data_IF_451107616533
#
_entry.id   IF_451107616533
#
_cell.length_a   1.000
_cell.length_b   1.000
_cell.length_c   1.000
_cell.angle_alpha   90.00
_cell.angle_beta   90.00
_cell.angle_gamma   90.00
#
_symmetry.space_group_name_H-M   'P 1'
#
loop_
_entity.id
_entity.type
_entity.pdbx_description
1 polymer ?
#
# COMPACT_ATOMS: atom_id res chain seq x y z
N UNK A 1 31.06 -9.36 -50.29
CA UNK A 1 31.80 -9.50 -49.15
C UNK A 1 30.47 -8.92 -48.63
N UNK A 2 29.33 -9.21 -48.22
CA UNK A 2 28.36 -8.79 -47.86
C UNK A 2 28.23 -9.24 -45.93
N UNK A 3 28.56 -7.93 -45.36
CA UNK A 3 28.73 -8.02 -43.69
C UNK A 3 27.32 -7.81 -43.28
N UNK A 4 27.05 -9.21 -42.85
CA UNK A 4 25.89 -9.55 -41.81
C UNK A 4 25.94 -8.83 -40.51
N UNK A 5 25.45 -7.68 -40.03
CA UNK A 5 25.68 -7.08 -38.69
C UNK A 5 24.39 -7.81 -37.98
N UNK A 6 25.47 -8.50 -37.00
CA UNK A 6 24.55 -9.46 -36.33
C UNK A 6 24.12 -8.37 -35.54
N UNK A 7 22.60 -8.39 -35.67
CA UNK A 7 21.71 -7.45 -34.63
C UNK A 7 21.79 -8.11 -33.11
N UNK A 8 22.07 -7.70 -32.22
CA UNK A 8 22.41 -7.97 -30.73
C UNK A 8 20.78 -7.85 -30.71
N UNK A 9 19.96 -9.27 -30.77
CA UNK A 9 19.33 -9.11 -29.49
C UNK A 9 19.29 -9.12 -28.11
N UNK A 10 18.79 -7.68 -28.07
CA UNK A 10 18.52 -7.07 -26.30
C UNK A 10 17.24 -8.03 -25.78
N UNK A 11 17.84 -8.46 -24.65
CA UNK A 11 16.92 -9.39 -24.07
C UNK A 11 15.39 -8.35 -23.71
N UNK A 12 14.62 -9.66 -24.05
CA UNK A 12 13.24 -8.95 -24.13
C UNK A 12 13.10 -8.18 -22.46
N UNK A 13 13.73 -8.74 -21.23
CA UNK A 13 12.98 -8.09 -19.75
C UNK A 13 13.72 -6.74 -19.96
N UNK A 14 14.21 -6.01 -21.06
CA UNK A 14 15.19 -4.95 -20.80
C UNK A 14 13.65 -3.40 -21.31
N UNK A 15 12.41 -4.40 -21.75
CA UNK A 15 11.51 -3.32 -22.29
C UNK A 15 10.25 -3.46 -21.28
N UNK A 16 10.29 -4.14 -20.28
CA UNK A 16 9.08 -4.05 -19.59
C UNK A 16 9.48 -3.09 -18.35
N UNK A 17 10.42 -3.07 -17.71
CA UNK A 17 10.83 -2.19 -16.48
C UNK A 17 11.07 -3.24 -15.04
N UNK A 18 11.83 -3.81 -14.80
CA UNK A 18 11.89 -4.89 -13.55
C UNK A 18 11.24 -4.43 -12.69
N UNK A 19 10.44 -3.02 -12.41
CA UNK A 19 10.01 -2.30 -10.88
C UNK A 19 8.14 -2.18 -11.32
N UNK A 20 7.89 -3.45 -12.47
CA UNK A 20 6.38 -2.95 -12.45
C UNK A 20 5.90 -3.81 -11.83
N UNK A 21 4.57 -3.68 -11.12
CA UNK A 21 3.36 -4.40 -10.49
C UNK A 21 3.09 -5.63 -11.56
N UNK A 22 3.09 -6.89 -11.01
CA UNK A 22 2.31 -7.66 -11.35
C UNK A 22 0.97 -7.87 -12.03
N UNK A 23 0.28 -6.78 -11.29
CA UNK A 23 -1.27 -6.21 -11.48
C UNK A 23 -1.44 -5.39 -12.91
N UNK A 24 -0.28 -4.75 -12.97
CA UNK A 24 0.22 -3.59 -14.30
C UNK A 24 0.59 -4.55 -15.48
N UNK A 25 1.25 -5.47 -15.46
CA UNK A 25 1.86 -7.00 -16.27
C UNK A 25 0.53 -7.50 -17.01
N UNK A 26 -0.15 -8.21 -16.00
CA UNK A 26 -1.47 -8.76 -16.35
C UNK A 26 -2.36 -7.77 -17.17
N UNK A 27 -2.33 -6.32 -16.26
CA UNK A 27 -3.53 -5.10 -17.29
C UNK A 27 -3.08 -4.83 -18.79
N UNK A 28 -2.05 -4.71 -18.36
CA UNK A 28 -1.38 -3.47 -19.61
C UNK A 28 -1.04 -5.14 -20.85
N UNK A 29 -0.72 -5.60 -20.32
CA UNK A 29 -0.23 -7.23 -21.20
C UNK A 29 -0.39 -8.31 -21.26
N UNK A 30 -1.31 -8.71 -20.56
CA UNK A 30 -2.08 -10.03 -20.42
C UNK A 30 -1.42 -11.23 -19.85
N UNK A 31 -0.26 -10.83 -19.54
CA UNK A 31 0.82 -12.11 -18.69
C UNK A 31 1.10 -11.60 -17.55
N UNK A 32 1.11 -12.63 -17.09
CA UNK A 32 2.67 -12.45 -15.90
C UNK A 32 3.90 -13.62 -16.27
N UNK A 33 4.85 -12.77 -16.11
CA UNK A 33 6.53 -13.40 -16.09
C UNK A 33 6.16 -14.63 -15.88
N UNK A 34 6.65 -15.37 -16.31
CA UNK A 34 7.09 -17.17 -16.73
C UNK A 34 7.73 -17.21 -15.62
N UNK A 35 8.90 -16.67 -15.03
CA UNK A 35 10.36 -16.25 -14.40
C UNK A 35 9.82 -15.72 -12.97
N UNK A 36 8.89 -14.68 -12.92
CA UNK A 36 8.37 -14.10 -11.72
C UNK A 36 8.09 -14.98 -11.02
N UNK A 37 8.73 -15.13 -9.74
CA UNK A 37 8.59 -15.80 -8.44
C UNK A 37 7.64 -15.19 -7.49
N UNK A 38 7.51 -13.73 -7.63
CA UNK A 38 7.10 -12.94 -6.90
C UNK A 38 6.35 -11.63 -7.16
N UNK A 39 5.61 -11.25 -6.65
CA UNK A 39 5.15 -9.19 -6.85
C UNK A 39 6.57 -9.21 -6.23
N UNK A 40 6.62 -7.84 -7.11
CA UNK A 40 7.86 -7.26 -6.77
C UNK A 40 7.15 -5.94 -5.79
N UNK A 41 6.15 -4.94 -6.44
CA UNK A 41 5.54 -4.09 -5.38
C UNK A 41 4.14 -4.55 -5.90
N UNK A 42 3.00 -3.72 -4.85
CA UNK A 42 1.97 -3.49 -5.02
C UNK A 42 1.26 -2.17 -4.32
N UNK A 43 0.21 -1.85 -5.33
CA UNK A 43 -0.27 -0.60 -4.82
C UNK A 43 -1.82 -0.48 -3.60
N UNK A 44 -1.92 -0.42 -3.25
CA UNK A 44 -3.44 -0.18 -2.33
C UNK A 44 -3.48 1.41 -1.63
N UNK A 45 -5.04 1.53 -2.24
CA UNK A 45 -5.80 2.49 -1.43
C UNK A 45 -5.59 2.34 -0.35
N UNK A 46 -6.19 3.79 0.20
CA UNK A 46 -5.59 4.25 1.66
C UNK A 46 -6.47 5.42 1.82
N UNK A 47 -8.05 5.18 2.70
CA UNK A 47 -9.02 6.57 2.78
C UNK A 47 -8.46 7.12 4.18
N UNK A 48 -8.62 7.84 4.41
CA UNK A 48 -8.61 8.77 5.64
C UNK A 48 -10.65 8.52 6.54
N UNK A 49 -10.52 8.14 7.54
CA UNK A 49 -11.59 7.80 8.46
C UNK A 49 -12.97 8.27 8.39
N UNK A 50 -13.98 7.55 8.06
CA UNK A 50 -15.25 8.47 7.65
C UNK A 50 -15.90 9.44 9.10
N UNK A 51 -14.97 9.28 10.16
CA UNK A 51 -15.32 10.06 11.76
C UNK A 51 -14.79 10.92 11.86
N UNK A 52 -13.90 10.96 10.77
CA UNK A 52 -12.52 12.05 10.83
C UNK A 52 -13.08 13.75 11.02
N UNK A 53 -13.14 14.37 11.86
CA UNK A 53 -14.34 15.79 11.15
C UNK A 53 -13.48 16.22 10.12
N UNK A 54 -11.87 16.46 9.66
CA UNK A 54 -10.97 17.27 9.08
C UNK A 54 -11.01 16.31 7.78
N UNK A 55 -11.65 15.38 7.36
CA UNK A 55 -11.93 14.51 6.37
C UNK A 55 -11.67 15.79 4.85
N UNK A 56 -12.69 16.24 4.44
CA UNK A 56 -12.64 17.23 3.95
C UNK A 56 -11.38 17.96 3.54
N UNK A 57 -11.21 18.68 4.72
CA UNK A 57 -9.90 19.58 4.28
C UNK A 57 -8.45 18.94 4.19
N UNK A 58 -8.75 18.05 4.70
CA UNK A 58 -7.70 17.04 4.20
C UNK A 58 -7.44 16.36 2.95
N UNK A 59 -8.50 16.36 2.53
CA UNK A 59 -8.14 15.94 1.15
C UNK A 59 -8.59 16.89 -0.05
N UNK A 60 -8.79 18.24 0.46
CA UNK A 60 -8.98 19.52 -0.75
C UNK A 60 -7.29 19.89 -0.61
N UNK A 61 -6.64 19.47 0.95
CA UNK A 61 -5.30 20.35 1.01
C UNK A 61 -4.12 19.34 0.96
N UNK A 62 -4.45 18.22 0.76
CA UNK A 62 -3.83 17.12 0.62
C UNK A 62 -3.14 16.88 -0.65
N UNK A 63 -2.40 16.71 -1.57
CA UNK A 63 -1.87 16.48 -2.95
C UNK A 63 -1.63 15.45 -3.44
N UNK A 64 -1.21 14.77 -2.15
CA UNK A 64 -0.57 13.20 -2.16
C UNK A 64 -1.76 12.18 -2.83
N UNK A 65 -0.89 11.00 -3.64
CA UNK A 65 -1.88 10.41 -3.83
C UNK A 65 -2.30 9.40 -2.53
N UNK A 66 -3.99 9.15 -2.47
CA UNK A 66 -4.37 8.06 -1.43
C UNK A 66 -3.94 6.48 -1.13
N UNK A 67 -2.76 6.18 -0.93
CA UNK A 67 -2.20 4.97 -1.49
C UNK A 67 -1.26 4.81 -0.50
N UNK A 68 -0.93 3.27 -0.37
CA UNK A 68 0.43 2.94 0.35
C UNK A 68 0.90 2.00 -1.13
N UNK A 69 2.29 2.35 -1.06
CA UNK A 69 2.93 1.60 -2.08
C UNK A 69 3.85 0.00 -0.89
N UNK A 70 3.50 -0.93 -1.41
CA UNK A 70 4.54 -1.94 -0.81
C UNK A 70 5.31 -2.52 -1.76
N UNK A 71 7.06 -2.63 -1.67
CA UNK A 71 7.53 -3.01 -2.35
C UNK A 71 8.09 -4.31 -1.63
N UNK A 72 8.98 -5.28 -2.13
CA UNK A 72 9.89 -6.28 -1.83
C UNK A 72 11.20 -5.93 -2.38
N UNK A 73 12.10 -5.46 -1.00
CA UNK A 73 13.29 -5.08 -1.73
C UNK A 73 14.35 -6.12 -1.86
N UNK A 74 14.89 -6.09 -3.39
CA UNK A 74 15.66 -6.84 -3.93
C UNK A 74 17.07 -7.03 -2.84
N UNK A 75 17.32 -7.84 -2.39
CA UNK A 75 18.63 -7.96 -1.37
C UNK A 75 19.21 -8.63 -1.92
N UNK A 76 21.13 -8.05 -2.19
CA UNK A 76 21.89 -8.98 -3.16
C UNK A 76 22.43 -10.02 -2.06
N UNK A 77 22.10 -9.74 -1.09
CA UNK A 77 22.99 -10.91 0.10
C UNK A 77 21.44 -12.08 0.12
N UNK A 78 21.94 -13.53 0.17
CA UNK A 78 20.89 -14.33 0.75
C UNK A 78 20.56 -14.13 2.11
N UNK A 79 19.20 -13.91 2.19
CA UNK A 79 18.55 -13.42 3.12
C UNK A 79 16.81 -13.42 2.58
N UNK A 80 15.99 -13.83 3.93
CA UNK A 80 14.59 -13.16 3.79
C UNK A 80 14.71 -11.79 2.54
N UNK A 81 13.59 -12.00 1.69
CA UNK A 81 13.30 -10.77 1.17
C UNK A 81 12.45 -9.90 1.80
N UNK A 82 12.95 -9.15 2.92
CA UNK A 82 12.59 -7.80 3.46
C UNK A 82 11.04 -6.95 2.52
N UNK A 83 10.34 -6.79 3.06
CA UNK A 83 9.50 -5.76 2.01
C UNK A 83 9.60 -4.41 2.90
N UNK A 84 9.42 -3.41 2.28
CA UNK A 84 9.01 -1.95 2.74
C UNK A 84 7.83 -1.56 1.93
N UNK A 85 7.55 -0.50 2.68
CA UNK A 85 6.18 0.61 2.77
C UNK A 85 6.61 1.72 2.58
N UNK A 86 5.82 3.08 1.76
CA UNK A 86 6.23 3.86 1.38
C UNK A 86 4.76 4.33 0.96
N UNK A 87 3.77 5.76 1.85
CA UNK A 87 2.97 6.22 1.36
C UNK A 87 3.25 7.84 2.34
N UNK A 88 3.24 8.58 1.74
CA UNK A 88 3.37 10.11 2.20
C UNK A 88 2.12 10.52 2.47
N UNK A 89 0.86 9.84 2.31
CA UNK A 89 -0.61 10.13 2.56
C UNK A 89 -1.00 9.41 4.06
N UNK A 90 -0.41 8.81 4.08
CA UNK A 90 -0.47 7.69 5.57
C UNK A 90 -0.49 8.86 6.31
N UNK A 91 0.17 9.73 6.72
CA UNK A 91 0.59 10.87 7.56
C UNK A 91 -0.93 11.17 7.80
N UNK A 92 -1.55 11.82 6.77
CA UNK A 92 -2.87 12.70 6.92
C UNK A 92 -3.97 12.04 7.02
N UNK A 93 -4.24 10.32 6.94
CA UNK A 93 -4.77 9.23 7.51
C UNK A 93 -4.71 9.24 9.05
N UNK A 94 -3.67 9.36 9.32
CA UNK A 94 -3.11 8.95 11.09
C UNK A 94 -3.21 10.08 11.82
N UNK A 95 -3.51 11.54 11.91
CA UNK A 95 -3.23 12.52 12.52
C UNK A 95 -4.49 13.28 12.34
N UNK A 96 -5.19 13.80 13.27
CA UNK A 96 -6.46 14.45 13.59
C UNK A 96 -6.61 15.73 14.16
N UNK A 97 -7.50 16.37 14.49
CA UNK A 97 -7.61 18.14 14.96
C UNK A 97 -7.15 17.68 17.06
N UNK A 98 -7.22 16.66 17.34
CA UNK A 98 -6.80 16.42 18.83
C UNK A 98 -5.13 16.15 19.28
N UNK A 99 -4.54 16.17 17.20
CA UNK A 99 -3.31 16.06 17.84
C UNK A 99 -2.71 17.70 17.74
N UNK A 100 -3.25 18.24 17.04
CA UNK A 100 -3.14 19.56 16.80
C UNK A 100 -3.00 20.03 15.29
N UNK A 101 -3.76 19.28 14.09
CA UNK A 101 -3.83 19.34 12.86
C UNK A 101 -5.11 20.64 13.17
N UNK A 102 -4.96 21.45 12.07
CA UNK A 102 -6.14 22.30 12.20
C UNK A 102 -6.41 23.05 10.39
N UNK A 103 -7.02 23.34 10.14
CA UNK A 103 -7.45 24.45 8.81
C UNK A 103 -7.96 25.52 8.87
N UNK A 104 -7.47 26.36 8.45
CA UNK A 104 -8.40 28.11 8.15
C UNK A 104 -8.50 27.81 6.68
N UNK A 105 -9.70 28.94 6.38
CA UNK A 105 -9.96 29.41 4.79
C UNK A 105 -9.71 31.17 4.91
N UNK A 106 -8.35 31.34 4.40
CA UNK A 106 -8.11 32.87 4.28
C UNK A 106 -8.14 33.14 3.00
N UNK A 107 -8.74 34.51 3.20
CA UNK A 107 -8.60 35.67 1.59
C UNK A 107 -7.34 35.91 1.55
N UNK A 108 -6.95 35.53 -0.13
CA UNK A 108 -6.25 36.40 -0.53
C UNK A 108 -6.50 37.73 -1.13
N UNK A 109 -5.71 38.20 -1.14
CA UNK A 109 -5.38 39.93 -1.70
C UNK A 109 -6.16 40.32 -2.94
N UNK A 110 -6.42 39.36 -3.95
CA UNK A 110 -7.07 39.13 -4.97
C UNK A 110 -8.43 38.69 -4.87
N UNK A 111 -9.03 38.73 -3.31
CA UNK A 111 -10.07 38.25 -2.83
C UNK A 111 -10.37 36.55 -3.39
N UNK A 112 -9.98 35.67 -3.85
CA UNK A 112 -9.54 34.41 -3.35
C UNK A 112 -9.86 33.83 -2.24
N UNK A 113 -10.14 32.76 -1.90
CA UNK A 113 -10.07 31.69 -0.79
C UNK A 113 -9.23 30.85 -1.06
N UNK A 114 -7.86 30.58 0.25
CA UNK A 114 -6.80 29.84 0.03
C UNK A 114 -7.43 28.81 1.36
N UNK A 115 -7.31 27.60 1.60
CA UNK A 115 -7.23 26.63 2.42
C UNK A 115 -5.59 26.32 3.06
N UNK A 116 -5.55 26.91 4.47
CA UNK A 116 -4.15 26.47 5.14
C UNK A 116 -3.98 25.36 6.14
N UNK A 117 -3.24 25.16 6.23
CA UNK A 117 -3.10 23.97 7.27
C UNK A 117 -2.14 24.18 8.32
N UNK A 118 -2.04 24.51 9.65
CA UNK A 118 -1.57 24.55 10.73
C UNK A 118 -1.33 22.95 11.02
N UNK A 119 -0.12 23.02 11.89
CA UNK A 119 0.04 22.30 12.88
C UNK A 119 0.90 22.59 14.30
N UNK A 120 -0.21 22.70 15.13
CA UNK A 120 0.03 22.98 17.00
C UNK A 120 0.38 24.80 16.39
N UNK A 121 -0.42 25.31 15.87
CA UNK A 121 -0.50 26.81 15.59
C UNK A 121 0.68 27.46 14.87
N UNK A 122 1.58 26.30 14.19
CA UNK A 122 2.31 26.86 13.27
C UNK A 122 1.91 26.47 11.75
N UNK A 123 2.21 27.77 10.63
CA UNK A 123 1.23 27.64 9.16
C UNK A 123 2.68 26.24 8.76
N UNK A 124 1.70 25.04 8.06
CA UNK A 124 2.61 24.04 7.63
C UNK A 124 3.44 24.42 6.30
N UNK A 125 2.50 25.54 5.20
CA UNK A 125 2.84 25.59 4.09
C UNK A 125 2.15 25.18 3.03
N UNK A 126 3.13 24.11 2.88
CA UNK A 126 3.02 22.77 1.90
C UNK A 126 2.56 21.28 2.62
N UNK A 127 1.55 20.73 2.10
CA UNK A 127 1.64 19.00 2.22
C UNK A 127 2.45 18.52 2.71
N UNK A 128 3.62 18.36 1.92
CA UNK A 128 5.12 17.43 1.99
C UNK A 128 5.81 17.84 3.43
N UNK A 129 5.17 18.87 3.68
CA UNK A 129 5.84 19.40 5.36
C UNK A 129 5.54 18.38 6.42
N UNK A 130 4.23 17.69 6.26
CA UNK A 130 3.59 17.18 7.57
C UNK A 130 4.29 16.05 8.43
N UNK A 131 4.89 15.19 7.54
CA UNK A 131 5.94 14.01 7.50
C UNK A 131 7.14 14.78 8.49
N UNK A 132 7.49 15.76 8.12
CA UNK A 132 8.71 16.44 8.97
C UNK A 132 8.68 16.99 10.04
N UNK A 133 7.00 17.76 10.29
CA UNK A 133 6.56 18.02 11.67
C UNK A 133 6.57 17.19 12.61
N UNK A 134 5.69 15.84 12.04
CA UNK A 134 5.58 14.79 12.75
C UNK A 134 6.92 14.28 13.72
N UNK A 135 7.80 14.03 12.21
CA UNK A 135 8.81 13.27 12.84
C UNK A 135 9.21 14.18 13.81
N UNK A 136 9.42 15.60 14.15
CA UNK A 136 10.10 16.42 15.20
C UNK A 136 9.42 16.57 16.44
N UNK A 137 8.00 15.95 16.18
CA UNK A 137 6.77 16.05 17.34
C UNK A 137 7.94 14.62 18.49
N UNK A 138 7.44 15.39 20.07
CA UNK A 138 7.58 14.09 21.10
C UNK A 138 6.77 12.68 20.47
N UNK A 139 5.70 12.85 20.10
CA UNK A 139 4.71 12.14 19.85
C UNK A 139 4.55 11.00 18.66
N UNK A 140 6.01 11.24 17.98
CA UNK A 140 6.17 10.42 16.42
C UNK A 140 6.28 8.94 16.88
N UNK A 141 6.78 8.62 17.51
CA UNK A 141 6.20 7.03 18.24
C UNK A 141 4.95 6.84 17.68
N UNK A 142 3.70 7.03 18.09
CA UNK A 142 1.86 7.10 18.22
C UNK A 142 2.13 7.38 16.79
N UNK A 143 2.84 8.32 16.21
CA UNK A 143 1.91 8.74 14.31
C UNK A 143 2.95 7.69 13.71
N UNK A 144 4.20 6.99 14.13
CA UNK A 144 4.03 5.77 13.56
C UNK A 144 2.99 4.45 13.66
N UNK A 145 2.89 4.14 15.05
CA UNK A 145 2.34 2.97 15.16
C UNK A 145 0.72 3.20 14.69
N UNK A 146 0.20 4.24 14.78
CA UNK A 146 -0.87 5.24 14.05
C UNK A 146 -1.32 4.45 12.49
N UNK A 147 0.21 4.99 11.40
CA UNK A 147 0.77 4.84 10.53
C UNK A 147 0.51 3.23 10.25
N UNK A 148 1.01 2.80 11.02
CA UNK A 148 1.25 1.03 10.92
C UNK A 148 0.27 -0.03 11.22
N UNK A 149 -0.63 0.66 12.05
CA UNK A 149 -2.01 -0.01 11.84
C UNK A 149 -3.41 0.32 11.12
N UNK A 150 -2.86 1.52 10.42
CA UNK A 150 -3.71 1.51 9.26
C UNK A 150 -3.26 1.00 7.76
N UNK A 151 -1.88 0.37 8.04
CA UNK A 151 -1.19 0.09 6.67
C UNK A 151 -2.10 -1.31 6.82
N UNK A 152 -1.53 -2.03 8.17
CA UNK A 152 -2.12 -3.45 8.52
C UNK A 152 -3.38 -3.85 8.18
N UNK A 153 -4.20 -3.15 8.51
CA UNK A 153 -5.49 -2.83 8.80
C UNK A 153 -6.28 -3.00 7.02
N UNK A 154 -5.39 -2.20 6.13
CA UNK A 154 -5.88 -2.30 4.88
C UNK A 154 -4.93 -3.42 3.90
N UNK A 155 -3.65 -4.08 4.41
CA UNK A 155 -3.16 -5.08 3.76
C UNK A 155 -4.03 -6.42 4.33
N UNK A 156 -4.58 -6.86 5.51
CA UNK A 156 -5.31 -7.38 6.19
C UNK A 156 -6.49 -7.48 5.44
N UNK A 157 -7.38 -6.45 4.97
CA UNK A 157 -8.47 -6.62 4.20
C UNK A 157 -8.35 -6.99 2.83
N UNK A 158 -6.97 -6.07 1.92
CA UNK A 158 -7.06 -6.92 0.99
C UNK A 158 -6.14 -8.32 0.60
N UNK A 159 -5.79 -9.06 1.68
CA UNK A 159 -5.29 -10.57 1.40
C UNK A 159 -6.98 -11.34 1.98
N UNK A 160 -7.97 -10.58 2.63
CA UNK A 160 -8.99 -11.40 2.73
C UNK A 160 -10.00 -11.16 1.40
N UNK A 161 -9.49 -10.15 0.86
CA UNK A 161 -10.77 -10.24 -0.34
C UNK A 161 -9.80 -10.97 -1.51
N UNK A 162 -8.13 -11.02 -1.63
CA UNK A 162 -7.77 -12.10 -2.51
C UNK A 162 -8.04 -14.03 -2.35
N UNK A 163 -8.23 -14.20 -0.79
CA UNK A 163 -8.33 -15.45 -0.61
C UNK A 163 -9.89 -15.60 -0.68
N UNK A 164 -11.06 -14.45 -0.74
CA UNK A 164 -12.47 -14.71 -1.05
C UNK A 164 -12.36 -14.85 -2.49
N UNK A 165 -11.65 -14.18 -3.23
CA UNK A 165 -12.21 -14.26 -4.71
C UNK A 165 -11.68 -15.76 -5.50
N UNK A 166 -10.23 -16.20 -4.83
CA UNK A 166 -9.63 -17.52 -4.87
C UNK A 166 -10.50 -18.54 -5.02
N UNK A 167 -11.60 -17.92 -4.03
CA UNK A 167 -12.54 -19.55 -3.96
C UNK A 167 -13.47 -19.61 -5.30
N UNK A 168 -14.09 -18.29 -5.34
CA UNK A 168 -14.49 -17.83 -6.52
C UNK A 168 -13.99 -18.66 -7.95
N UNK A 169 -12.90 -18.42 -8.33
CA UNK A 169 -12.11 -18.49 -9.29
C UNK A 169 -11.59 -20.88 -9.40
N UNK A 170 -11.75 -20.89 -8.30
CA UNK A 170 -12.03 -22.62 -7.87
C UNK A 170 -13.13 -23.11 -8.37
N UNK A 171 -14.32 -22.77 -7.88
CA UNK A 171 -15.35 -22.82 -8.22
C UNK A 171 -15.46 -22.87 -10.10
N UNK A 172 -15.38 -21.22 -10.36
CA UNK A 172 -15.77 -21.38 -11.80
C UNK A 172 -14.57 -22.62 -12.55
N UNK A 173 -13.78 -23.04 -11.95
CA UNK A 173 -12.60 -23.90 -12.84
C UNK A 173 -12.84 -25.51 -12.49
N UNK A 174 -14.14 -25.57 -11.78
CA UNK A 174 -14.83 -27.03 -11.20
C UNK A 174 -16.02 -27.26 -12.11
N UNK A 175 -16.75 -25.74 -12.70
CA UNK A 175 -18.13 -25.84 -13.58
C UNK A 175 -17.49 -26.32 -14.78
N UNK A 176 -18.20 -27.00 -14.98
CA UNK A 176 -17.70 -27.74 -16.78
C UNK A 176 -18.32 -26.46 -17.87
N UNK A 177 -19.33 -26.20 -17.69
CA UNK A 177 -20.41 -24.90 -18.07
C UNK A 177 -20.10 -23.64 -17.74
N UNK A 178 -19.41 -23.26 -16.78
CA UNK A 178 -18.57 -21.95 -16.61
C UNK A 178 -16.79 -21.74 -17.47
N UNK A 179 -16.20 -23.28 -17.28
CA UNK A 179 -14.95 -23.22 -17.80
C UNK A 179 -15.17 -23.04 -19.20
N UNK A 180 -16.32 -23.45 -19.90
CA UNK A 180 -16.68 -22.99 -21.27
C UNK A 180 -16.48 -21.93 -21.52
N UNK A 181 -16.75 -20.63 -20.63
CA UNK A 181 -16.64 -19.17 -20.87
C UNK A 181 -15.69 -18.46 -20.97
N UNK A 182 -15.00 -19.07 -20.08
CA UNK A 182 -13.38 -18.34 -19.97
C UNK A 182 -12.41 -19.32 -20.86
N UNK A 183 -11.17 -18.37 -20.99
CA UNK A 183 -10.15 -19.26 -21.87
C UNK A 183 -9.16 -19.83 -20.40
N UNK A 184 -8.89 -20.83 -20.58
CA UNK A 184 -7.73 -21.52 -19.68
C UNK A 184 -6.42 -20.49 -19.28
N UNK A 185 -6.10 -20.08 -20.16
CA UNK A 185 -4.90 -19.41 -19.72
C UNK A 185 -4.57 -18.17 -19.15
N UNK A 186 -6.14 -17.74 -19.65
CA UNK A 186 -6.70 -16.58 -18.81
C UNK A 186 -6.71 -16.61 -17.08
N UNK A 187 -7.58 -18.29 -16.86
CA UNK A 187 -7.94 -18.45 -15.43
C UNK A 187 -6.21 -18.58 -14.80
N UNK A 188 -5.26 -19.39 -15.45
CA UNK A 188 -4.04 -18.96 -15.04
C UNK A 188 -3.52 -18.29 -14.47
N UNK A 189 -3.52 -17.10 -15.36
CA UNK A 189 -2.73 -16.13 -15.32
C UNK A 189 -3.57 -15.51 -14.51
N UNK A 190 -4.58 -15.32 -13.79
CA UNK A 190 -5.28 -14.71 -12.45
C UNK A 190 -4.42 -15.55 -11.82
N UNK A 191 -5.04 -16.76 -11.55
CA UNK A 191 -4.69 -17.44 -10.17
C UNK A 191 -3.07 -17.10 -10.10
N UNK A 192 -2.22 -17.34 -11.04
CA UNK A 192 -0.71 -16.60 -11.01
C UNK A 192 -0.56 -15.17 -9.97
N UNK A 193 -0.99 -14.23 -10.63
CA UNK A 193 -1.02 -12.89 -10.23
C UNK A 193 -1.92 -12.99 -8.54
N UNK A 194 -2.61 -14.13 -8.27
CA UNK A 194 -3.43 -13.70 -7.14
C UNK A 194 -2.30 -14.24 -5.60
N UNK A 195 -1.28 -15.76 -6.32
CA UNK A 195 -0.46 -16.16 -5.32
C UNK A 195 0.75 -15.26 -5.60
N UNK A 196 1.11 -14.33 -6.30
CA UNK A 196 1.91 -13.55 -6.17
C UNK A 196 1.57 -12.24 -5.30
N UNK A 197 0.39 -11.93 -5.51
CA UNK A 197 -0.03 -10.85 -4.78
C UNK A 197 0.09 -11.08 -3.25
N UNK A 198 -1.02 -12.35 -3.09
CA UNK A 198 -1.02 -12.80 -1.63
C UNK A 198 0.36 -13.30 -0.89
N UNK A 199 1.30 -13.93 -1.39
CA UNK A 199 2.32 -13.89 -0.42
C UNK A 199 2.93 -12.74 -0.48
N UNK A 200 3.29 -11.38 -1.47
CA UNK A 200 3.78 -10.08 -0.60
C UNK A 200 2.79 -9.75 0.18
N UNK A 201 1.53 -9.79 0.07
CA UNK A 201 0.93 -9.22 1.21
C UNK A 201 1.04 -9.69 2.52
N UNK A 202 1.21 -11.19 2.89
CA UNK A 202 1.74 -11.66 4.10
C UNK A 202 3.05 -11.77 4.32
N UNK A 203 3.84 -11.82 3.51
CA UNK A 203 5.49 -11.11 3.66
C UNK A 203 5.32 -9.76 4.59
N UNK A 204 4.38 -8.67 4.26
CA UNK A 204 4.60 -7.73 4.25
C UNK A 204 3.92 -7.53 5.77
N UNK A 205 3.10 -8.23 6.54
CA UNK A 205 2.26 -8.12 7.29
C UNK A 205 3.37 -8.69 8.29
N UNK A 206 3.93 -9.65 8.24
CA UNK A 206 4.72 -10.30 9.06
C UNK A 206 5.84 -9.60 9.25
N UNK A 207 6.45 -8.83 8.29
CA UNK A 207 7.93 -7.59 8.41
C UNK A 207 7.61 -6.50 9.30
N UNK A 208 6.02 -5.80 9.01
CA UNK A 208 5.16 -4.97 9.86
C UNK A 208 5.08 -5.09 11.08
N UNK A 209 4.61 -6.41 11.58
CA UNK A 209 4.37 -7.11 12.98
C UNK A 209 5.43 -7.05 13.35
N UNK A 210 6.70 -7.57 13.04
CA UNK A 210 7.99 -7.80 13.58
C UNK A 210 8.55 -6.53 14.10
N UNK A 211 8.26 -5.81 12.67
CA UNK A 211 8.59 -4.16 13.19
C UNK A 211 8.26 -3.55 14.52
N UNK A 212 7.16 -3.71 14.86
CA UNK A 212 6.08 -3.32 16.00
C UNK A 212 6.78 -3.59 17.47
N UNK A 213 7.10 -5.24 17.14
CA UNK A 213 8.23 -5.91 18.51
C UNK A 213 8.97 -5.47 18.68
N UNK A 214 10.04 -4.98 18.26
CA UNK A 214 11.55 -4.41 18.34
C UNK A 214 11.90 -3.44 19.48
N UNK A 215 10.96 -2.46 18.93
CA UNK A 215 11.11 -1.41 20.04
C UNK A 215 10.52 -1.55 21.49
N UNK A 216 10.76 -1.37 22.51
CA UNK A 216 9.89 -1.93 23.55
C UNK A 216 8.76 -0.58 23.79
N UNK A 217 7.89 -0.57 23.32
CA UNK A 217 6.95 0.19 23.45
C UNK A 217 5.81 0.00 25.29
N UNK A 218 5.53 0.78 24.91
CA UNK A 218 4.85 0.66 26.71
C UNK A 218 3.61 -0.21 26.50
N UNK A 219 4.02 -1.44 27.71
CA UNK A 219 3.17 -2.73 27.37
C UNK A 219 1.88 -2.68 27.48
N UNK A 220 1.01 -1.67 27.93
CA UNK A 220 -0.29 -1.05 27.74
C UNK A 220 -0.81 -1.09 26.20
N UNK A 221 -0.10 -0.44 25.16
CA UNK A 221 -0.48 -0.55 24.07
C UNK A 221 -0.29 -1.83 23.10
N UNK A 222 0.47 -2.72 23.31
CA UNK A 222 0.81 -4.36 22.88
C UNK A 222 -0.78 -5.05 23.38
N UNK A 223 -1.51 -5.02 24.80
CA UNK A 223 -2.42 -5.25 24.50
C UNK A 223 -4.07 -5.02 23.77
N UNK A 224 -4.25 -3.74 23.30
CA UNK A 224 -4.72 -3.37 22.77
C UNK A 224 -4.77 -3.94 21.46
N UNK A 225 -3.92 -3.87 20.75
CA UNK A 225 -3.59 -4.25 19.20
C UNK A 225 -4.72 -6.02 19.71
N UNK A 226 -4.14 -7.10 20.39
CA UNK A 226 -4.46 -8.00 20.50
C UNK A 226 -5.59 -8.52 21.08
N UNK A 227 -6.59 -7.21 21.47
CA UNK A 227 -7.92 -7.12 21.87
C UNK A 227 -8.65 -7.12 20.57
N UNK A 228 -8.56 -6.11 19.29
CA UNK A 228 -8.70 -5.89 18.47
C UNK A 228 -8.92 -7.29 17.64
N UNK A 229 -7.78 -7.98 17.56
CA UNK A 229 -7.92 -9.23 16.59
C UNK A 229 -8.72 -9.82 17.41
N UNK A 230 -8.94 -10.40 18.14
CA UNK A 230 -9.50 -11.53 19.18
C UNK A 230 -11.22 -10.93 19.23
N UNK A 231 -11.52 -9.69 18.81
CA UNK A 231 -12.87 -9.61 18.56
C UNK A 231 -13.82 -9.51 17.43
N UNK A 232 -12.72 -9.31 16.14
CA UNK A 232 -13.36 -10.06 14.82
C UNK A 232 -13.75 -11.56 14.83
N UNK A 233 -12.84 -12.33 15.43
CA UNK A 233 -13.20 -13.93 15.35
C UNK A 233 -14.37 -14.43 15.74
N UNK A 234 -15.18 -13.78 16.60
CA UNK A 234 -16.85 -14.38 16.88
C UNK A 234 -17.80 -13.23 16.12
N UNK A 235 -18.23 -13.62 14.89
CA UNK A 235 -19.45 -13.22 14.12
C UNK A 235 -19.23 -14.43 12.77
#
# INVERSE_FOLDING_TARGET
>A
MIVIRRCMLIPWHDRYGDEKPASEMVFSYGFVERESTDAKQIFLDLEIPDDDPLKMAKQAFCKEVPGVRITRATTARPGPAKTTWDSPFVWWACVNEEDGLDFDVVQTTDGGKELRATWKGEDMGTPSRLKDLLAADPLWAIFQLRAVVLILDRLETQLVILRETEKLVAEISNDEDMRTLFRPDVLNTISSLRSLEAELLESSIEDLMSSVSVDPMPLTFVRALTTISSCRGRN
#
